data_IF_317634606247
#
_entry.id   IF_317634606247
#
_cell.length_a   1.000
_cell.length_b   1.000
_cell.length_c   1.000
_cell.angle_alpha   90.00
_cell.angle_beta   90.00
_cell.angle_gamma   90.00
#
_symmetry.space_group_name_H-M   'P 1'
#
loop_
_entity.id
_entity.type
_entity.pdbx_description
1 polymer ?
#
# COMPACT_ATOMS: atom_id res chain seq x y z
N UNK A 1 3.27 -6.06 2.02
CA UNK A 1 3.99 -5.51 3.53
C UNK A 1 5.64 -5.35 3.07
N UNK A 2 6.15 -4.36 3.23
CA UNK A 2 7.59 -3.95 2.96
C UNK A 2 7.80 -3.19 4.21
N UNK A 3 9.16 -3.56 4.34
CA UNK A 3 9.85 -2.88 5.98
C UNK A 3 10.83 -1.55 5.18
N UNK A 4 10.98 -0.48 4.56
CA UNK A 4 11.65 0.27 4.28
C UNK A 4 12.44 0.62 4.47
N UNK A 5 12.60 0.79 5.96
CA UNK A 5 13.45 1.29 7.28
C UNK A 5 14.10 0.30 8.14
N UNK A 6 13.48 -1.23 7.63
CA UNK A 6 14.27 -2.27 9.17
C UNK A 6 12.81 -2.49 9.42
N UNK A 7 12.74 -3.38 11.05
CA UNK A 7 11.76 -3.78 11.74
C UNK A 7 12.27 -3.78 12.70
N UNK A 8 11.87 -3.33 13.77
CA UNK A 8 12.66 -4.03 15.48
C UNK A 8 11.79 -4.90 15.92
N UNK A 9 11.02 -5.72 15.80
CA UNK A 9 10.10 -6.93 15.97
C UNK A 9 10.63 -8.23 14.91
N UNK A 10 11.34 -7.91 14.37
CA UNK A 10 12.29 -8.99 12.83
C UNK A 10 13.02 -9.22 13.22
N UNK A 11 13.75 -10.15 13.49
CA UNK A 11 15.01 -10.87 13.42
C UNK A 11 15.24 -11.40 12.04
N UNK A 12 16.32 -11.25 11.44
CA UNK A 12 16.92 -11.68 9.90
C UNK A 12 18.03 -12.92 10.43
N UNK A 13 18.05 -13.73 9.19
CA UNK A 13 18.92 -14.68 9.04
C UNK A 13 19.40 -14.27 7.62
N UNK A 14 20.69 -13.35 6.91
CA UNK A 14 20.97 -13.39 6.19
C UNK A 14 21.77 -14.27 5.31
N UNK A 15 22.25 -15.68 5.42
CA UNK A 15 22.56 -16.78 4.82
C UNK A 15 21.32 -17.35 4.20
N UNK A 16 20.53 -17.94 4.96
CA UNK A 16 19.21 -18.05 4.94
C UNK A 16 18.27 -17.33 3.91
N UNK A 17 18.75 -15.79 4.21
CA UNK A 17 17.36 -15.23 3.42
C UNK A 17 15.64 -15.36 4.01
N UNK A 18 16.09 -15.76 5.26
CA UNK A 18 14.49 -15.84 6.20
C UNK A 18 14.48 -14.50 7.03
N UNK A 19 13.55 -14.81 7.50
CA UNK A 19 12.90 -13.68 8.26
C UNK A 19 11.87 -14.30 9.76
N UNK A 20 11.93 -13.93 10.50
CA UNK A 20 11.40 -14.52 12.15
C UNK A 20 11.21 -13.65 12.90
N UNK A 21 10.50 -13.67 13.90
CA UNK A 21 10.78 -13.09 15.05
C UNK A 21 12.35 -12.87 15.83
N UNK A 22 12.68 -11.58 16.65
CA UNK A 22 13.97 -11.52 17.09
C UNK A 22 13.84 -12.73 18.03
N UNK A 23 15.19 -12.94 17.75
CA UNK A 23 15.63 -14.50 19.32
C UNK A 23 14.96 -15.68 18.83
N UNK A 24 14.34 -15.89 17.93
CA UNK A 24 13.93 -17.33 17.19
C UNK A 24 14.80 -18.10 16.41
N UNK A 25 14.80 -19.19 16.19
CA UNK A 25 15.24 -20.23 15.32
C UNK A 25 14.92 -19.95 14.06
N UNK A 26 16.10 -19.90 13.02
CA UNK A 26 15.83 -20.57 11.60
C UNK A 26 15.47 -21.56 11.11
N UNK A 27 14.54 -22.11 10.55
CA UNK A 27 13.94 -23.30 10.30
C UNK A 27 15.11 -24.00 9.88
N UNK A 28 15.48 -23.86 8.50
CA UNK A 28 16.39 -24.03 7.66
C UNK A 28 17.95 -24.54 8.19
N UNK A 29 18.66 -24.07 9.46
CA UNK A 29 19.99 -24.05 9.81
C UNK A 29 20.18 -23.87 11.40
N UNK A 30 18.91 -23.60 12.47
CA UNK A 30 19.02 -23.81 13.63
C UNK A 30 19.84 -22.26 14.49
N UNK A 31 20.13 -22.10 13.39
CA UNK A 31 20.77 -20.08 14.27
C UNK A 31 19.43 -19.36 14.67
N UNK A 32 19.94 -18.48 15.59
CA UNK A 32 19.31 -17.37 15.36
C UNK A 32 19.32 -16.42 14.97
N UNK A 33 17.69 -15.84 14.27
CA UNK A 33 17.73 -14.85 13.75
C UNK A 33 18.46 -13.70 14.59
N UNK A 34 19.37 -12.78 13.64
CA UNK A 34 20.18 -11.24 14.38
C UNK A 34 18.99 -10.19 14.41
N UNK A 35 18.85 -9.14 15.10
CA UNK A 35 17.99 -7.96 14.97
C UNK A 35 18.01 -7.45 13.67
N UNK A 36 17.61 -6.85 12.82
CA UNK A 36 17.66 -5.89 12.09
C UNK A 36 17.60 -4.66 12.16
N UNK A 37 18.76 -4.88 11.36
CA UNK A 37 18.99 -2.85 11.52
C UNK A 37 17.95 -2.44 11.05
N UNK A 38 17.82 -0.97 11.75
CA UNK A 38 16.99 0.10 11.37
C UNK A 38 18.00 0.80 10.58
N UNK A 39 17.22 2.34 9.58
CA UNK A 39 17.70 3.37 8.91
C UNK A 39 17.01 4.25 9.57
N UNK A 40 17.57 4.34 10.90
CA UNK A 40 17.78 5.16 11.90
C UNK A 40 18.72 6.95 11.60
N UNK A 41 18.15 7.96 11.72
CA UNK A 41 18.36 8.64 10.70
C UNK A 41 20.04 9.50 10.32
N UNK A 42 20.25 9.04 9.04
CA UNK A 42 21.56 9.61 8.12
C UNK A 42 20.89 10.56 7.29
N UNK A 43 21.67 11.85 7.08
CA UNK A 43 21.48 12.86 6.27
C UNK A 43 21.36 12.30 4.73
N UNK A 44 21.86 10.93 4.61
CA UNK A 44 21.72 10.59 3.24
C UNK A 44 21.78 9.25 3.41
N UNK A 45 20.98 8.40 3.04
CA UNK A 45 20.03 6.97 3.42
C UNK A 45 20.74 6.06 1.98
N UNK A 46 21.32 5.40 2.49
CA UNK A 46 21.69 4.25 1.36
C UNK A 46 21.32 3.03 1.51
N UNK A 47 20.13 3.15 0.92
CA UNK A 47 18.82 2.61 0.62
C UNK A 47 19.44 0.28 -0.36
N UNK A 48 20.65 1.07 -0.52
CA UNK A 48 21.15 -0.39 -1.09
C UNK A 48 22.39 -0.70 -0.09
N UNK A 49 22.71 -0.50 0.89
CA UNK A 49 23.43 -0.68 1.70
C UNK A 49 23.32 -1.97 2.38
N UNK A 50 21.87 -2.20 2.70
CA UNK A 50 21.30 -3.25 3.18
C UNK A 50 20.93 -4.78 2.19
N UNK A 51 20.60 -5.80 1.89
CA UNK A 51 20.47 -6.51 0.90
C UNK A 51 19.02 -6.55 1.07
N UNK A 52 18.34 -6.97 2.46
CA UNK A 52 17.52 -6.98 2.54
C UNK A 52 16.42 -5.83 2.54
N UNK A 53 16.85 -4.44 3.11
CA UNK A 53 16.07 -3.00 2.67
C UNK A 53 16.07 -2.82 1.23
N UNK A 54 17.26 -3.14 0.82
CA UNK A 54 17.02 -2.93 -1.08
C UNK A 54 15.84 -4.27 -1.47
N UNK A 55 15.96 -5.44 -1.01
CA UNK A 55 14.57 -6.05 -1.72
C UNK A 55 13.33 -5.60 -1.67
N UNK A 56 12.64 -4.90 -0.13
CA UNK A 56 12.15 -4.28 0.04
C UNK A 56 12.01 -2.90 -0.92
N UNK A 57 12.39 -2.32 -0.79
CA UNK A 57 12.42 -1.24 -1.48
C UNK A 57 12.20 -1.71 -3.23
N UNK A 58 13.01 -2.87 -3.64
CA UNK A 58 12.65 -3.03 -4.76
C UNK A 58 10.87 -4.30 -4.96
N UNK A 59 10.47 -4.33 -3.59
CA UNK A 59 9.00 -4.95 -3.71
C UNK A 59 8.23 -3.69 -3.91
N UNK A 60 8.16 -2.50 -3.50
CA UNK A 60 8.06 -1.27 -3.24
C UNK A 60 7.72 -0.79 -4.90
N UNK A 61 8.76 -0.36 -5.86
CA UNK A 61 9.10 0.04 -7.17
C UNK A 61 8.45 -1.09 -7.99
N UNK A 62 8.44 -2.36 -7.80
CA UNK A 62 7.60 -3.00 -8.56
C UNK A 62 6.37 -2.63 -8.44
N UNK A 63 5.68 -2.94 -7.16
CA UNK A 63 4.08 -2.50 -7.27
C UNK A 63 3.98 -1.35 -7.71
N UNK A 64 4.61 -0.07 -6.90
CA UNK A 64 4.20 1.34 -7.54
C UNK A 64 4.27 1.28 -9.00
N UNK A 65 5.01 0.81 -9.72
CA UNK A 65 5.46 1.06 -10.94
C UNK A 65 4.32 0.27 -12.21
N UNK A 66 3.00 -0.37 -11.28
CA UNK A 66 1.79 -1.25 -11.64
C UNK A 66 0.45 -0.72 -11.21
N UNK A 67 0.33 0.23 -10.44
CA UNK A 67 0.07 0.75 -9.20
C UNK A 67 -1.85 1.66 -9.69
N UNK A 68 -3.05 0.99 -9.66
CA UNK A 68 -3.80 1.85 -10.17
C UNK A 68 -4.27 2.99 -9.25
N UNK A 69 -4.41 2.66 -7.99
CA UNK A 69 -4.77 3.54 -6.72
C UNK A 69 -3.35 3.44 -5.90
N UNK A 70 -2.71 4.92 -5.85
CA UNK A 70 -1.13 4.67 -4.79
C UNK A 70 -2.03 5.81 -3.45
N UNK A 71 -2.73 5.13 -2.30
CA UNK A 71 -3.10 5.88 -1.45
C UNK A 71 -2.14 5.83 -0.13
N UNK A 72 -1.74 6.97 0.19
CA UNK A 72 -0.83 7.75 1.29
C UNK A 72 -1.52 7.97 2.47
N UNK A 73 -1.01 7.24 3.67
CA UNK A 73 -1.31 7.76 4.99
C UNK A 73 -0.08 8.43 6.00
N UNK A 74 -0.99 9.25 6.31
CA UNK A 74 -0.32 10.73 7.46
C UNK A 74 1.52 10.75 6.92
N UNK A 75 1.85 10.67 5.62
CA UNK A 75 3.23 10.71 5.47
C UNK A 75 3.35 11.76 4.84
N UNK A 76 4.36 12.78 5.19
CA UNK A 76 4.90 14.03 4.39
C UNK A 76 5.43 14.19 3.69
N UNK A 77 6.50 13.09 3.12
CA UNK A 77 6.92 13.54 2.05
C UNK A 77 8.37 14.25 2.38
N UNK A 78 8.62 14.14 3.17
CA UNK A 78 9.32 15.31 3.93
C UNK A 78 10.96 15.74 2.77
N UNK A 79 11.19 16.85 2.96
CA UNK A 79 12.16 16.98 1.87
C UNK A 79 13.65 16.68 2.30
N UNK A 80 13.61 16.25 3.49
CA UNK A 80 15.02 15.39 3.73
C UNK A 80 15.19 14.01 3.32
N UNK A 81 14.17 13.24 2.95
CA UNK A 81 14.40 12.09 2.36
C UNK A 81 13.78 11.85 1.31
N UNK A 82 14.72 12.89 0.47
CA UNK A 82 15.24 12.81 -0.94
C UNK A 82 15.58 11.69 -2.02
N UNK A 83 16.08 10.83 -1.28
CA UNK A 83 16.44 9.59 -2.16
C UNK A 83 15.35 8.72 -2.18
N UNK A 84 14.50 8.60 -1.16
CA UNK A 84 12.83 7.41 -0.75
C UNK A 84 11.92 8.22 -1.82
N UNK A 85 12.33 9.67 -1.80
CA UNK A 85 10.96 10.44 -2.80
C UNK A 85 11.21 10.37 -4.54
N UNK A 86 12.26 10.42 -4.75
CA UNK A 86 13.05 10.30 -6.07
C UNK A 86 12.83 8.93 -6.72
N UNK A 87 13.09 7.79 -5.66
CA UNK A 87 13.01 6.60 -5.93
C UNK A 87 11.40 6.10 -6.39
N UNK A 88 10.99 6.71 -5.63
CA UNK A 88 8.76 6.21 -5.79
C UNK A 88 8.63 6.83 -6.78
N UNK A 89 8.59 8.83 -7.25
CA UNK A 89 8.47 9.33 -7.67
C UNK A 89 8.75 8.84 -9.16
N UNK A 90 10.18 8.57 -9.38
CA UNK A 90 10.58 8.04 -10.61
C UNK A 90 9.90 6.47 -11.06
N UNK A 91 9.87 5.48 -10.45
CA UNK A 91 8.82 4.74 -10.83
C UNK A 91 7.22 5.08 -10.85
N UNK A 92 6.89 5.93 -10.18
CA UNK A 92 5.07 6.46 -9.96
C UNK A 92 4.86 6.67 -11.40
N UNK A 93 6.03 8.05 -11.95
CA UNK A 93 5.93 8.54 -13.35
C UNK A 93 6.27 7.70 -14.32
N UNK A 94 6.99 6.62 -14.35
CA UNK A 94 7.30 5.60 -15.25
C UNK A 94 6.04 4.40 -15.31
N UNK A 95 4.99 4.62 -14.71
CA UNK A 95 4.26 3.48 -14.31
C UNK A 95 3.01 3.76 -15.81
N UNK A 96 2.82 2.42 -16.93
CA UNK A 96 2.10 2.86 -18.13
C UNK A 96 0.43 3.04 -17.79
N UNK A 97 -0.32 2.80 -16.83
CA UNK A 97 -1.19 3.05 -16.36
C UNK A 97 -1.54 4.63 -15.47
N UNK A 98 -0.46 5.32 -15.44
CA UNK A 98 -0.76 6.71 -14.80
C UNK A 98 -1.81 7.68 -15.17
N UNK A 99 -1.84 8.01 -16.89
CA UNK A 99 -3.20 8.75 -16.96
C UNK A 99 -4.52 8.21 -16.77
N UNK A 100 -4.54 7.11 -16.14
CA UNK A 100 -5.99 6.71 -15.87
C UNK A 100 -6.07 6.17 -14.22
N UNK A 101 -4.78 6.07 -13.45
CA UNK A 101 -4.24 5.87 -12.10
C UNK A 101 -4.83 7.22 -11.01
N UNK A 102 -4.75 6.83 -10.13
CA UNK A 102 -5.46 7.96 -8.73
C UNK A 102 -4.63 7.70 -8.03
N UNK A 103 -4.27 9.12 -7.36
CA UNK A 103 -3.36 9.50 -6.16
C UNK A 103 -4.26 9.88 -5.12
N UNK A 104 -4.59 8.92 -3.63
CA UNK A 104 -5.01 9.39 -2.69
C UNK A 104 -4.22 9.45 -1.50
N UNK A 105 -4.57 10.74 -1.09
CA UNK A 105 -3.70 10.87 0.54
C UNK A 105 -4.43 11.42 1.31
N UNK A 106 -4.14 10.45 2.90
CA UNK A 106 -5.07 10.49 4.07
C UNK A 106 -4.51 11.60 4.95
N UNK A 107 -4.47 12.54 5.08
CA UNK A 107 -4.03 13.11 6.16
C UNK A 107 -4.46 14.17 6.85
N UNK A 108 -4.41 14.48 8.40
CA UNK A 108 -5.43 15.60 9.08
C UNK A 108 -4.72 16.52 8.92
N UNK A 109 -3.75 17.10 7.86
CA UNK A 109 -3.13 18.43 8.03
C UNK A 109 -4.03 19.29 6.97
N UNK A 110 -3.79 20.49 7.28
CA UNK A 110 -4.43 21.35 5.59
C UNK A 110 -3.92 21.03 4.13
N UNK A 111 -5.28 21.00 3.60
CA UNK A 111 -5.46 20.30 1.97
C UNK A 111 -3.86 21.46 1.41
N UNK A 112 -4.18 22.64 1.56
CA UNK A 112 -3.40 23.47 0.18
C UNK A 112 -1.70 23.07 1.13
N UNK A 113 -1.52 22.41 1.86
CA UNK A 113 -0.43 22.00 2.77
C UNK A 113 0.10 20.53 2.43
N UNK A 114 -0.78 19.77 2.47
CA UNK A 114 -0.83 18.10 1.72
C UNK A 114 -0.14 17.96 0.21
N UNK A 115 -0.97 18.80 -0.61
CA UNK A 115 -1.18 19.52 -2.21
C UNK A 115 0.17 19.87 -2.45
N UNK A 116 0.74 20.90 -1.66
CA UNK A 116 2.08 21.77 -2.21
C UNK A 116 3.39 20.63 -2.31
N UNK A 117 2.69 19.67 -0.76
CA UNK A 117 4.35 18.33 -0.51
C UNK A 117 4.41 17.48 -1.41
N UNK A 118 2.74 17.19 -2.62
CA UNK A 118 2.97 16.18 -3.25
C UNK A 118 2.52 16.55 -4.67
N UNK A 119 2.82 17.44 -4.78
CA UNK A 119 2.70 18.05 -6.21
C UNK A 119 3.21 17.03 -7.28
N UNK A 120 4.43 16.79 -7.03
CA UNK A 120 5.42 15.83 -7.89
C UNK A 120 4.92 14.83 -8.67
N UNK A 121 4.38 13.97 -7.46
CA UNK A 121 3.71 12.92 -7.67
C UNK A 121 2.18 13.20 -8.70
N UNK A 122 1.47 14.01 -8.12
CA UNK A 122 0.40 14.18 -8.84
C UNK A 122 0.40 14.07 -10.75
N UNK A 123 -0.29 13.33 -11.42
CA UNK A 123 -0.69 13.09 -13.13
C UNK A 123 -1.58 14.42 -13.13
N UNK A 124 -1.76 15.29 -13.39
CA UNK A 124 -2.64 16.21 -13.97
C UNK A 124 -3.67 16.99 -12.84
N UNK A 125 -4.80 16.11 -13.07
CA UNK A 125 -5.89 16.75 -11.36
C UNK A 125 -5.99 15.01 -10.52
N UNK A 126 -5.38 14.33 -11.37
CA UNK A 126 -5.69 13.01 -10.95
C UNK A 126 -4.90 12.46 -9.45
N UNK A 127 -5.52 13.14 -8.10
CA UNK A 127 -5.68 13.01 -7.18
C UNK A 127 -6.74 13.41 -6.05
N UNK A 128 -6.83 12.57 -4.93
CA UNK A 128 -8.23 13.03 -3.48
C UNK A 128 -7.17 12.97 -2.13
N UNK A 129 -7.71 14.19 -1.99
CA UNK A 129 -7.19 14.63 -0.47
C UNK A 129 -7.84 14.63 0.66
N UNK A 130 -8.07 13.40 1.82
CA UNK A 130 -9.06 13.30 2.43
C UNK A 130 -8.64 13.62 4.05
N UNK A 131 -9.06 14.36 5.01
CA UNK A 131 -8.51 14.13 6.59
C UNK A 131 -9.21 12.70 7.06
N UNK A 132 -10.36 12.13 6.74
CA UNK A 132 -10.72 10.62 7.30
C UNK A 132 -10.58 9.93 6.21
N UNK A 133 -10.16 8.55 6.54
CA UNK A 133 -10.21 7.31 6.36
C UNK A 133 -11.56 6.88 5.32
N UNK A 134 -12.34 7.50 5.77
CA UNK A 134 -13.80 6.93 5.81
C UNK A 134 -14.37 7.65 4.57
N UNK A 135 -13.60 8.42 3.94
CA UNK A 135 -13.61 8.64 2.56
C UNK A 135 -12.95 8.48 1.48
N UNK A 136 -12.24 7.76 1.81
CA UNK A 136 -11.10 7.04 0.87
C UNK A 136 -12.15 5.56 -0.01
N UNK A 137 -11.22 5.45 -1.08
CA UNK A 137 -11.55 4.14 -2.01
C UNK A 137 -11.35 2.90 -1.14
N UNK A 138 -10.50 2.92 -0.20
CA UNK A 138 -10.38 1.36 1.08
C UNK A 138 -11.46 1.22 1.56
N UNK A 139 -11.91 2.52 2.21
CA UNK A 139 -12.67 2.52 2.81
C UNK A 139 -14.67 2.01 2.52
N UNK A 140 -14.61 2.41 1.06
CA UNK A 140 -15.63 2.50 0.42
C UNK A 140 -15.85 1.39 -0.40
N UNK A 141 -14.92 0.72 -0.55
CA UNK A 141 -15.03 -0.54 -1.37
C UNK A 141 -14.00 -1.32 -1.07
N UNK A 142 -13.99 -1.79 0.58
CA UNK A 142 -13.05 -2.52 0.65
C UNK A 142 -12.39 -4.15 0.03
N UNK A 143 -11.40 -4.20 -0.49
CA UNK A 143 -11.32 -5.36 -1.26
C UNK A 143 -11.84 -4.97 -2.73
N UNK A 144 -12.42 -3.88 -3.57
CA UNK A 144 -13.02 -3.87 -4.52
C UNK A 144 -12.13 -2.13 -4.83
N UNK A 145 -11.42 -1.31 -4.44
CA UNK A 145 -11.03 -0.20 -4.42
C UNK A 145 -11.11 0.67 -5.98
N UNK A 146 -10.11 -0.93 -6.47
CA UNK A 146 -9.88 -0.85 -7.77
C UNK A 146 -11.11 -1.24 -9.31
N UNK A 147 -11.67 -2.32 -8.67
CA UNK A 147 -12.82 -2.26 -9.26
C UNK A 147 -13.84 -1.75 -9.73
N UNK A 148 -14.30 -0.68 -8.37
CA UNK A 148 -15.13 0.27 -8.45
C UNK A 148 -14.83 1.41 -9.20
N UNK A 149 -13.06 1.59 -8.92
CA UNK A 149 -13.01 3.02 -9.98
C UNK A 149 -12.81 2.57 -11.14
N UNK A 150 -12.32 2.10 -11.43
CA UNK A 150 -11.99 1.23 -13.41
C UNK A 150 -14.03 1.70 -14.05
N UNK A 151 -14.53 0.64 -12.92
CA UNK A 151 -16.26 0.89 -13.13
C UNK A 151 -16.58 2.16 -13.41
N UNK A 152 -16.30 3.39 -12.51
CA UNK A 152 -16.66 4.59 -12.80
C UNK A 152 -16.09 5.15 -13.31
N UNK A 153 -14.71 5.09 -14.04
CA UNK A 153 -14.15 5.79 -14.98
C UNK A 153 -13.80 5.35 -16.24
N UNK A 154 -13.34 4.25 -16.16
CA UNK A 154 -13.72 3.54 -17.50
C UNK A 154 -15.14 2.66 -18.46
N UNK A 155 -15.55 2.40 -17.60
CA UNK A 155 -16.94 1.92 -17.76
C UNK A 155 -18.58 2.43 -17.54
N UNK A 156 -18.20 4.18 -17.20
CA UNK A 156 -19.64 5.13 -16.74
C UNK A 156 -20.31 4.03 -15.80
N UNK A 157 -19.91 3.22 -15.14
CA UNK A 157 -20.81 2.66 -14.46
C UNK A 157 -20.88 2.65 -12.57
N UNK A 158 -20.43 3.88 -12.16
CA UNK A 158 -20.26 3.47 -10.72
C UNK A 158 -20.94 2.52 -9.51
N UNK A 159 -20.09 2.28 -8.97
CA UNK A 159 -20.58 1.35 -8.17
C UNK A 159 -21.52 1.82 -6.81
N UNK A 160 -22.11 1.52 -5.88
CA UNK A 160 -22.73 2.06 -4.83
C UNK A 160 -21.93 1.96 -4.11
N UNK A 161 -21.62 2.67 -2.95
CA UNK A 161 -20.55 2.48 -1.16
C UNK A 161 -20.91 1.11 -0.79
N UNK A 162 -20.08 0.33 -0.58
CA UNK A 162 -20.31 -1.02 0.29
C UNK A 162 -19.43 -0.27 1.46
N UNK A 163 -19.21 0.27 2.26
CA UNK A 163 -18.56 1.01 3.20
C UNK A 163 -18.27 -0.22 4.24
N UNK A 164 -17.15 -0.19 4.94
CA UNK A 164 -17.11 -0.32 6.47
C UNK A 164 -18.36 -0.03 7.48
N UNK A 165 -18.41 -1.17 8.05
CA UNK A 165 -19.87 -0.62 9.51
C UNK A 165 -18.89 -0.49 10.72
N UNK A 166 -19.74 -0.28 11.73
CA UNK A 166 -19.71 0.20 13.01
C UNK A 166 -19.80 -1.30 13.25
N UNK A 167 -18.30 -2.65 13.18
CA UNK A 167 -18.85 -3.84 13.76
C UNK A 167 -18.15 -3.24 15.41
N UNK A 168 -18.80 -4.17 17.02
CA UNK A 168 -18.67 -4.45 17.58
C UNK A 168 -17.46 -5.57 17.98
N UNK A 169 -17.28 -6.89 17.38
CA UNK A 169 -16.40 -8.01 16.94
C UNK A 169 -16.02 -7.88 15.70
N UNK A 170 -14.37 -8.74 15.94
CA UNK A 170 -14.15 -9.27 15.18
C UNK A 170 -14.80 -9.73 14.46
N UNK A 171 -15.50 -11.64 14.73
CA UNK A 171 -16.78 -12.36 14.08
C UNK A 171 -17.70 -11.41 13.41
N UNK A 172 -18.29 -10.27 13.61
CA UNK A 172 -18.97 -9.43 12.76
C UNK A 172 -18.25 -9.01 11.84
N UNK A 173 -17.04 -8.37 11.98
CA UNK A 173 -16.11 -8.29 10.67
C UNK A 173 -16.11 -9.17 9.70
N UNK A 174 -15.68 -10.26 9.99
CA UNK A 174 -15.11 -11.35 9.46
C UNK A 174 -16.29 -11.66 8.35
N UNK A 175 -17.61 -12.05 9.05
CA UNK A 175 -19.06 -12.23 8.85
C UNK A 175 -19.26 -11.09 7.54
N UNK A 176 -19.05 -9.87 7.43
CA UNK A 176 -19.09 -9.07 6.29
C UNK A 176 -18.38 -9.24 5.52
N UNK A 177 -17.05 -9.30 5.89
CA UNK A 177 -15.84 -9.69 4.46
C UNK A 177 -15.92 -10.77 3.93
N UNK A 178 -16.65 -12.01 4.42
CA UNK A 178 -16.69 -12.91 3.98
C UNK A 178 -17.45 -13.53 2.59
N UNK A 179 -18.57 -12.80 2.31
CA UNK A 179 -19.24 -13.00 1.12
C UNK A 179 -18.26 -12.61 -0.32
N UNK A 180 -17.40 -11.21 0.05
CA UNK A 180 -16.17 -10.89 -0.53
C UNK A 180 -15.00 -11.73 -1.32
N UNK A 181 -14.61 -12.39 -0.21
CA UNK A 181 -13.74 -13.86 -0.75
C UNK A 181 -14.26 -14.65 -1.08
N UNK A 182 -15.10 -14.96 -0.56
CA UNK A 182 -16.13 -16.17 -1.66
C UNK A 182 -16.61 -15.41 -3.12
N UNK A 183 -16.80 -14.65 -3.50
CA UNK A 183 -16.34 -14.21 -5.07
C UNK A 183 -15.25 -13.99 -5.28
N UNK A 184 -13.96 -13.66 -4.83
CA UNK A 184 -12.89 -13.67 -5.13
C UNK A 184 -12.38 -15.27 -5.48
N UNK A 185 -12.22 -16.25 -4.46
CA UNK A 185 -12.48 -17.56 -4.70
C UNK A 185 -13.16 -17.76 -6.27
N UNK A 186 -14.63 -17.59 -6.01
CA UNK A 186 -15.29 -18.09 -7.65
C UNK A 186 -14.53 -16.87 -8.75
N UNK A 187 -14.07 -16.41 -8.56
CA UNK A 187 -13.20 -15.05 -9.77
C UNK A 187 -12.17 -15.65 -10.31
N UNK A 188 -11.17 -16.68 -9.26
CA UNK A 188 -10.36 -17.49 -9.47
C UNK A 188 -10.15 -18.89 -10.11
N UNK A 189 -11.60 -19.03 -9.86
CA UNK A 189 -12.05 -20.39 -10.45
C UNK A 189 -12.47 -20.13 -11.70
N UNK A 190 -13.19 -19.04 -11.99
CA UNK A 190 -14.61 -19.51 -13.78
C UNK A 190 -14.23 -17.88 -14.11
N UNK A 191 -13.18 -16.98 -13.44
CA UNK A 191 -12.97 -15.63 -14.23
C UNK A 191 -14.40 -14.92 -14.80
N UNK A 192 -15.48 -14.98 -13.75
CA UNK A 192 -16.98 -13.96 -13.80
C UNK A 192 -16.72 -13.61 -13.16
N UNK A 193 -16.94 -12.08 -13.90
CA UNK A 193 -17.04 -10.64 -13.20
C UNK A 193 -17.30 -10.79 -11.31
N UNK A 194 -17.47 -9.89 -10.72
CA UNK A 194 -17.65 -9.98 -9.55
C UNK A 194 -18.88 -9.16 -10.05
N UNK A 195 -20.16 -9.77 -8.97
CA UNK A 195 -21.42 -9.94 -8.98
C UNK A 195 -21.65 -8.38 -8.01
N UNK A 196 -21.54 -7.19 -8.28
CA UNK A 196 -21.79 -6.50 -7.65
C UNK A 196 -22.72 -6.65 -6.37
N UNK A 197 -22.35 -7.03 -4.90
CA UNK A 197 -23.35 -7.26 -3.66
C UNK A 197 -23.71 -6.35 -3.58
N UNK A 198 -24.58 -5.10 -4.17
CA UNK A 198 -25.10 -4.42 -2.42
C UNK A 198 -25.30 -5.16 -1.30
N UNK A 199 -25.52 -5.06 -0.74
CA UNK A 199 -26.35 -5.60 0.65
C UNK A 199 -26.78 -4.09 1.60
#
# INVERSE_FOLDING_TARGET
LAFLHGNTGTGVHYKCKSYGYVNTLCEKCMTRFDPWKLLYPVKHKDYSADSLIKEQWNKLRYKLGQAYIFTIFGYSAPVTDIDARNLMLKEWKSNPTLPLAEMEIIDIKDEEKVEKSWKEFTFSHHHGIHQDIRHSFLWRYPRRSCDAFAAANLMCNPWKDNTFQDFKTIEELHNWIKPLLKEEDRYEQSKEPFKYMVK
#
